data_IF_505860819647
#
_entry.id   IF_505860819647
#
_cell.length_a   1.000
_cell.length_b   1.000
_cell.length_c   1.000
_cell.angle_alpha   90.00
_cell.angle_beta   90.00
_cell.angle_gamma   90.00
#
_symmetry.space_group_name_H-M   'P 1'
#
loop_
_entity.id
_entity.type
_entity.pdbx_description
1 polymer ?
#
# COMPACT_ATOMS: atom_id res chain seq x y z
N UNK A 1 23.94 20.35 -23.44
CA UNK A 1 23.23 21.96 -23.52
C UNK A 1 21.40 21.54 -23.68
N UNK A 2 21.23 20.21 -24.47
CA UNK A 2 19.75 19.71 -24.51
C UNK A 2 19.35 19.45 -23.67
N UNK A 3 19.69 18.70 -22.18
CA UNK A 3 19.15 18.68 -21.08
C UNK A 3 18.56 19.78 -20.57
N UNK A 4 19.51 20.31 -20.45
CA UNK A 4 19.54 21.67 -19.37
C UNK A 4 18.16 22.66 -20.05
N UNK A 5 17.58 22.35 -21.31
CA UNK A 5 16.95 22.98 -21.82
C UNK A 5 15.84 22.49 -21.48
N UNK A 6 15.34 21.11 -21.85
CA UNK A 6 14.46 20.16 -21.83
C UNK A 6 13.76 20.56 -20.16
N UNK A 7 14.73 20.19 -19.43
CA UNK A 7 14.54 20.51 -17.93
C UNK A 7 13.65 22.05 -17.34
N UNK A 8 14.07 23.01 -18.52
CA UNK A 8 13.96 24.28 -18.10
C UNK A 8 12.43 24.61 -18.33
N UNK A 9 11.75 24.03 -19.45
CA UNK A 9 10.31 24.33 -20.33
C UNK A 9 10.00 23.09 -19.37
N UNK A 10 9.89 22.05 -18.87
CA UNK A 10 9.24 21.31 -17.87
C UNK A 10 9.08 22.19 -16.58
N UNK A 11 10.02 23.09 -16.04
CA UNK A 11 10.11 23.17 -14.47
C UNK A 11 8.98 24.67 -14.94
N UNK A 12 9.14 25.83 -16.28
CA UNK A 12 8.62 26.77 -16.66
C UNK A 12 6.59 26.25 -16.84
N UNK A 13 6.48 24.98 -17.40
CA UNK A 13 4.90 24.88 -17.56
C UNK A 13 4.33 24.41 -16.36
N UNK A 14 5.52 23.56 -15.41
CA UNK A 14 4.82 23.57 -14.05
C UNK A 14 4.66 24.87 -13.02
N UNK A 15 5.59 25.38 -13.14
CA UNK A 15 5.47 26.85 -12.27
C UNK A 15 4.14 27.87 -12.79
N UNK A 16 4.13 28.11 -14.14
CA UNK A 16 3.07 28.67 -14.69
C UNK A 16 1.50 27.93 -13.84
N UNK A 17 1.81 26.84 -13.89
CA UNK A 17 -0.04 26.00 -13.55
C UNK A 17 0.11 26.21 -11.83
N UNK A 18 1.38 25.89 -10.85
CA UNK A 18 1.48 26.02 -9.60
C UNK A 18 1.45 27.30 -9.28
N UNK A 19 2.71 28.08 -9.70
CA UNK A 19 2.60 29.60 -8.95
C UNK A 19 1.76 30.49 -9.88
N UNK A 20 0.93 30.86 -9.20
CA UNK A 20 -0.28 32.19 -9.88
C UNK A 20 0.65 33.00 -10.38
N UNK A 21 1.40 33.70 -9.66
CA UNK A 21 2.82 34.61 -9.77
C UNK A 21 3.98 34.40 -10.25
N UNK A 22 4.71 34.81 -11.31
CA UNK A 22 6.39 34.18 -11.29
C UNK A 22 6.28 35.39 -10.06
N UNK A 23 7.68 34.59 -9.18
CA UNK A 23 8.09 35.70 -8.09
C UNK A 23 9.92 35.63 -8.25
N UNK A 24 10.14 36.87 -9.01
CA UNK A 24 11.57 36.82 -8.54
C UNK A 24 12.28 36.75 -6.89
N UNK A 25 13.31 35.46 -7.19
CA UNK A 25 13.37 34.92 -6.04
C UNK A 25 15.02 35.39 -5.50
N UNK A 26 15.08 35.83 -4.53
CA UNK A 26 17.42 36.09 -4.12
C UNK A 26 16.55 34.93 -3.29
N UNK A 27 17.54 33.86 -3.10
CA UNK A 27 18.18 32.78 -2.11
C UNK A 27 17.86 32.96 -1.02
N UNK A 28 18.68 34.24 -0.38
CA UNK A 28 18.80 34.62 0.61
C UNK A 28 17.83 35.16 2.06
N UNK A 29 16.64 35.30 1.93
CA UNK A 29 15.93 34.99 2.50
C UNK A 29 15.56 33.72 3.20
N UNK A 30 15.73 32.41 2.37
CA UNK A 30 15.18 31.34 2.92
C UNK A 30 15.98 30.84 4.33
N UNK A 31 16.98 31.10 4.67
CA UNK A 31 17.42 30.93 6.05
C UNK A 31 16.91 31.93 7.02
N UNK A 32 16.23 33.23 7.25
CA UNK A 32 15.45 33.84 7.97
C UNK A 32 14.15 33.61 8.45
N UNK A 33 13.86 32.47 8.08
CA UNK A 33 12.21 32.24 8.65
C UNK A 33 12.08 31.47 9.63
N UNK A 34 10.81 31.38 10.55
CA UNK A 34 10.70 30.78 11.88
C UNK A 34 10.53 29.47 11.49
N UNK A 35 10.56 28.66 12.13
CA UNK A 35 9.96 26.61 11.87
C UNK A 35 8.30 26.98 12.16
N UNK A 36 8.21 26.65 10.67
CA UNK A 36 6.59 27.24 10.31
C UNK A 36 5.93 28.10 9.38
N UNK A 37 6.84 29.13 8.86
CA UNK A 37 6.76 30.02 7.84
C UNK A 37 6.88 29.40 6.70
N UNK A 38 6.30 29.28 5.44
CA UNK A 38 6.56 28.91 4.26
C UNK A 38 7.01 30.44 3.35
N UNK A 39 8.40 29.65 3.33
CA UNK A 39 9.09 31.00 2.03
C UNK A 39 8.19 31.60 1.34
N UNK A 40 7.63 32.70 0.56
CA UNK A 40 7.13 33.51 -0.70
C UNK A 40 7.62 33.09 -1.82
N UNK A 41 9.04 32.22 -2.01
CA UNK A 41 9.24 31.35 -2.99
C UNK A 41 9.64 30.09 -3.13
N UNK A 42 8.92 29.44 -2.22
CA UNK A 42 8.83 27.96 -1.81
C UNK A 42 8.55 27.22 -2.82
N UNK A 43 7.54 27.30 -3.54
CA UNK A 43 6.74 26.63 -4.74
C UNK A 43 7.54 26.81 -6.16
N UNK A 44 8.64 28.11 -6.45
CA UNK A 44 9.90 27.74 -7.67
C UNK A 44 10.68 27.49 -7.06
N UNK A 45 11.33 27.25 -5.89
CA UNK A 45 12.46 26.52 -5.30
C UNK A 45 12.16 24.86 -5.29
N UNK A 46 11.35 24.44 -4.97
CA UNK A 46 11.04 23.08 -5.35
C UNK A 46 10.78 22.44 -6.22
N UNK A 47 10.20 23.08 -7.31
CA UNK A 47 10.11 22.81 -8.90
C UNK A 47 11.04 22.93 -9.44
N UNK A 48 11.99 24.04 -9.02
CA UNK A 48 14.19 24.06 -9.35
C UNK A 48 14.87 22.89 -9.11
N UNK A 49 14.41 22.53 -7.77
CA UNK A 49 15.47 21.27 -6.87
C UNK A 49 14.73 19.71 -8.09
N UNK A 50 13.57 19.56 -8.69
CA UNK A 50 13.56 18.71 -9.06
C UNK A 50 14.07 17.86 -10.66
N UNK A 51 14.59 17.03 -10.58
CA UNK A 51 15.10 15.97 -11.57
C UNK A 51 14.24 16.14 -13.23
N UNK A 52 15.28 16.30 -13.93
CA UNK A 52 14.46 16.29 -15.09
C UNK A 52 13.06 15.04 -15.29
N UNK A 53 13.49 13.82 -14.71
CA UNK A 53 12.51 12.79 -14.73
C UNK A 53 11.18 12.70 -14.24
N UNK A 54 11.79 13.34 -12.58
CA UNK A 54 10.57 13.67 -11.83
C UNK A 54 9.57 15.15 -12.48
N UNK A 55 9.86 15.86 -12.83
CA UNK A 55 9.26 16.93 -13.77
C UNK A 55 8.46 16.16 -14.97
N UNK A 56 9.24 15.48 -15.56
CA UNK A 56 8.51 14.68 -16.76
C UNK A 56 7.49 13.93 -16.38
N UNK A 57 7.43 13.37 -15.42
CA UNK A 57 6.00 12.32 -14.41
C UNK A 57 4.88 13.27 -14.19
N UNK A 58 5.31 14.58 -13.26
CA UNK A 58 4.38 15.61 -13.15
C UNK A 58 3.67 16.09 -14.74
N UNK A 59 4.50 16.15 -15.35
CA UNK A 59 3.59 16.49 -16.89
C UNK A 59 2.97 15.50 -17.60
N UNK A 60 3.30 13.95 -17.29
CA UNK A 60 2.22 13.06 -17.97
C UNK A 60 1.43 13.26 -17.60
N UNK A 61 0.41 12.65 -19.30
CA UNK A 61 -1.05 12.52 -19.33
C UNK A 61 -1.59 12.11 -17.85
N UNK A 62 -2.82 12.27 -17.72
CA UNK A 62 -3.54 11.89 -16.95
C UNK A 62 -4.39 10.54 -17.83
N UNK A 63 -4.32 10.44 -18.56
CA UNK A 63 -5.51 9.67 -19.64
C UNK A 63 -4.78 8.63 -19.54
N UNK A 64 -3.42 8.05 -19.69
CA UNK A 64 -2.46 6.80 -19.69
C UNK A 64 -2.43 5.75 -18.22
N UNK A 65 -2.21 4.53 -18.05
CA UNK A 65 -2.18 3.89 -16.82
C UNK A 65 -0.21 4.01 -17.06
N UNK A 66 0.41 4.12 -16.14
CA UNK A 66 1.99 4.57 -15.63
C UNK A 66 2.14 3.77 -14.65
N UNK A 67 3.30 3.19 -14.75
CA UNK A 67 4.42 2.67 -13.25
C UNK A 67 5.64 3.55 -13.67
N UNK A 68 5.24 3.71 -11.85
CA UNK A 68 6.55 4.76 -11.78
C UNK A 68 7.63 3.73 -10.95
N UNK A 69 8.39 3.33 -11.27
CA UNK A 69 9.25 2.59 -11.03
C UNK A 69 10.31 3.38 -10.18
N UNK A 70 10.58 3.76 -8.53
CA UNK A 70 10.77 4.60 -8.16
C UNK A 70 12.24 3.85 -7.06
N UNK A 71 13.71 3.97 -7.42
CA UNK A 71 14.05 3.77 -6.01
C UNK A 71 14.73 4.23 -5.24
N UNK A 72 14.97 3.42 -3.65
CA UNK A 72 14.67 4.15 -2.34
C UNK A 72 15.31 5.84 -2.48
N UNK A 73 14.84 6.44 -1.66
CA UNK A 73 15.41 7.73 -1.47
C UNK A 73 15.31 8.62 -2.71
N UNK A 74 14.64 8.35 -3.70
CA UNK A 74 14.35 9.23 -5.24
C UNK A 74 13.58 10.34 -5.10
N UNK A 75 12.60 10.60 -3.90
CA UNK A 75 11.44 11.60 -3.69
C UNK A 75 10.01 11.16 -4.51
N UNK A 76 10.21 9.68 -4.20
CA UNK A 76 8.71 9.47 -4.54
C UNK A 76 7.15 10.32 -4.04
N UNK A 77 7.32 10.28 -2.83
CA UNK A 77 6.22 10.66 -2.20
C UNK A 77 5.54 12.71 -2.30
N UNK A 78 7.22 13.25 -3.05
CA UNK A 78 7.27 14.63 -3.40
C UNK A 78 7.00 14.57 -4.61
N UNK A 79 7.23 13.60 -5.36
CA UNK A 79 6.30 13.79 -7.03
C UNK A 79 5.02 13.55 -7.22
N UNK A 80 4.58 12.35 -5.98
CA UNK A 80 3.20 12.14 -6.12
C UNK A 80 2.08 13.32 -5.87
N UNK A 81 3.26 14.07 -4.36
CA UNK A 81 2.11 15.51 -3.85
C UNK A 81 2.48 16.44 -4.96
N UNK A 82 3.56 16.74 -5.86
CA UNK A 82 3.49 17.59 -6.51
C UNK A 82 2.50 17.44 -7.78
N UNK A 83 2.50 16.35 -8.40
CA UNK A 83 1.56 15.92 -9.55
C UNK A 83 0.51 16.18 -9.02
N UNK A 84 -0.39 15.93 -8.27
CA UNK A 84 -1.27 15.89 -7.13
C UNK A 84 -1.68 17.55 -7.00
N UNK A 85 -1.08 18.42 -6.99
CA UNK A 85 -1.51 19.62 -6.85
C UNK A 85 -1.42 20.56 -8.20
N UNK A 86 -0.42 19.61 -9.21
CA UNK A 86 -0.64 20.09 -10.71
C UNK A 86 -1.41 19.92 -10.85
N UNK A 87 -2.05 18.28 -11.15
CA UNK A 87 -3.78 18.56 -11.41
C UNK A 87 -4.77 18.43 -10.77
N UNK A 88 -4.38 19.01 -9.75
CA UNK A 88 -5.60 19.35 -8.79
C UNK A 88 -5.98 21.34 -9.24
N UNK A 89 -4.87 21.60 -9.99
CA UNK A 89 -4.53 23.03 -10.30
C UNK A 89 -5.66 23.62 -11.76
N UNK A 90 -5.18 22.42 -12.49
CA UNK A 90 -6.03 22.11 -14.05
C UNK A 90 -7.44 21.52 -13.90
N UNK A 91 -7.88 20.63 -12.52
CA UNK A 91 -9.02 20.57 -12.15
C UNK A 91 -10.39 21.51 -12.48
N UNK A 92 -11.07 21.15 -13.52
CA UNK A 92 -12.47 21.48 -13.72
C UNK A 92 -13.94 21.26 -13.16
N UNK A 93 -13.71 19.64 -12.40
CA UNK A 93 -15.32 19.09 -12.15
C UNK A 93 -15.31 19.24 -10.85
N UNK A 94 -16.70 19.70 -10.57
CA UNK A 94 -17.07 19.29 -8.85
C UNK A 94 -17.60 18.11 -8.84
N UNK A 95 -17.73 17.28 -9.98
CA UNK A 95 -18.30 15.69 -9.30
C UNK A 95 -17.65 14.69 -9.41
N UNK A 96 -16.74 15.05 -10.38
CA UNK A 96 -15.32 14.18 -10.48
C UNK A 96 -14.13 14.40 -9.47
N UNK A 97 -13.46 13.43 -8.63
CA UNK A 97 -12.22 14.12 -8.46
C UNK A 97 -11.08 12.43 -8.77
N UNK A 98 -9.54 13.01 -8.46
CA UNK A 98 -8.82 11.98 -8.30
C UNK A 98 -9.06 11.41 -6.97
N UNK A 99 -8.83 9.83 -6.92
CA UNK A 99 -8.19 9.36 -5.86
C UNK A 99 -6.91 9.36 -5.39
N UNK A 100 -5.63 9.75 -4.42
CA UNK A 100 -4.53 9.45 -4.35
C UNK A 100 -4.25 8.73 -3.02
N UNK A 101 -4.13 7.69 -2.97
CA UNK A 101 -3.84 6.20 -2.02
C UNK A 101 -2.52 5.82 -1.71
N UNK A 102 -2.52 5.76 -0.22
CA UNK A 102 -0.96 5.31 0.33
C UNK A 102 -1.18 3.97 1.36
N UNK A 103 -0.61 3.47 2.21
CA UNK A 103 -0.80 2.13 2.73
C UNK A 103 -0.78 2.22 4.25
N UNK A 104 -0.21 4.06 4.42
CA UNK A 104 -0.15 4.16 5.77
C UNK A 104 -0.71 5.74 5.92
N UNK A 105 -1.24 5.98 7.47
CA UNK A 105 -1.88 7.51 7.37
C UNK A 105 -0.62 8.46 7.62
N UNK A 106 0.91 8.25 8.15
CA UNK A 106 1.55 9.06 8.03
C UNK A 106 2.14 9.20 6.81
N UNK A 107 2.20 8.53 5.36
CA UNK A 107 2.59 8.84 4.30
C UNK A 107 1.11 9.60 3.46
N UNK A 108 -0.14 9.41 3.94
CA UNK A 108 -1.19 10.22 3.56
C UNK A 108 -0.88 11.84 4.31
N UNK A 109 -0.83 11.76 5.55
CA UNK A 109 -0.20 13.51 6.33
C UNK A 109 0.76 14.17 5.06
N UNK A 110 1.99 13.07 4.96
CA UNK A 110 2.70 13.88 4.00
C UNK A 110 2.91 14.16 2.83
N UNK A 111 1.57 12.88 2.05
CA UNK A 111 1.19 14.16 0.65
C UNK A 111 0.30 15.29 1.12
N UNK A 112 -0.97 15.25 1.85
CA UNK A 112 -1.34 16.21 2.18
C UNK A 112 -0.65 17.77 2.43
N UNK A 113 0.43 17.17 3.02
CA UNK A 113 1.37 18.35 3.48
C UNK A 113 1.26 19.06 2.02
N UNK A 114 2.41 18.11 1.33
CA UNK A 114 2.83 18.64 -0.13
C UNK A 114 1.80 19.41 -0.73
N UNK A 115 0.59 18.49 -0.87
CA UNK A 115 -0.69 19.44 -1.78
C UNK A 115 -0.65 20.59 -1.32
N UNK A 116 -0.67 20.41 -0.09
CA UNK A 116 -1.20 22.26 0.96
C UNK A 116 -0.26 23.08 0.95
N UNK A 117 1.26 22.77 0.44
CA UNK A 117 2.54 23.73 0.19
C UNK A 117 2.19 23.87 -0.94
N UNK A 118 2.20 23.48 -2.18
CA UNK A 118 1.76 23.74 -3.51
C UNK A 118 0.48 24.62 -4.05
N UNK A 119 -0.45 24.16 -3.59
CA UNK A 119 -2.47 24.51 -3.81
C UNK A 119 -2.37 25.97 -2.87
N UNK A 120 -1.75 25.75 -1.47
CA UNK A 120 -2.27 26.96 -0.49
C UNK A 120 -3.85 26.51 -0.11
N UNK A 121 -3.94 25.22 -0.10
CA UNK A 121 -5.92 24.91 0.00
C UNK A 121 -5.52 23.54 0.97
N UNK A 122 -6.38 23.79 2.16
CA UNK A 122 -6.25 22.40 2.87
C UNK A 122 -7.89 21.29 2.53
N UNK A 123 -8.44 22.43 1.56
CA UNK A 123 -9.46 21.22 1.52
C UNK A 123 -9.27 20.66 -0.41
N UNK A 124 -8.81 19.45 -0.01
CA UNK A 124 -9.09 19.01 -1.49
C UNK A 124 -10.53 18.08 -2.08
N UNK A 125 -11.69 18.34 -1.50
CA UNK A 125 -12.47 18.16 -2.39
C UNK A 125 -12.72 18.99 -3.60
N UNK A 126 -12.83 18.13 -5.16
CA UNK A 126 -13.47 16.53 -5.23
C UNK A 126 -12.71 15.52 -5.09
N UNK A 127 -11.11 15.76 -4.77
CA UNK A 127 -10.06 14.99 -4.90
C UNK A 127 -10.11 14.00 -3.78
N UNK A 128 -9.70 12.95 -3.65
CA UNK A 128 -9.40 11.95 -1.82
C UNK A 128 -7.92 11.78 -1.74
N UNK A 129 -7.62 11.93 -0.67
CA UNK A 129 -6.52 11.64 -0.48
C UNK A 129 -6.55 10.93 1.07
N UNK A 130 -6.07 9.98 0.76
CA UNK A 130 -6.16 8.88 2.21
C UNK A 130 -5.86 7.38 1.86
N UNK A 131 -5.62 6.82 2.99
CA UNK A 131 -5.30 5.05 2.82
C UNK A 131 -6.20 4.13 1.77
N UNK A 132 -5.69 3.40 1.26
CA UNK A 132 -6.21 2.70 0.20
C UNK A 132 -7.28 1.53 0.87
N UNK A 133 -7.43 0.98 2.19
CA UNK A 133 -8.08 0.16 3.04
C UNK A 133 -9.24 1.31 3.37
N UNK A 134 -9.00 3.00 3.61
CA UNK A 134 -10.03 4.07 3.70
C UNK A 134 -11.08 4.24 2.81
N UNK A 135 -10.09 4.35 1.12
CA UNK A 135 -11.12 4.25 -0.05
C UNK A 135 -11.93 3.11 -0.19
N UNK A 136 -11.63 1.98 -0.17
CA UNK A 136 -12.51 0.50 -0.35
C UNK A 136 -13.48 0.22 0.56
N UNK A 137 -12.98 1.21 1.96
CA UNK A 137 -14.43 1.25 2.93
C UNK A 137 -15.70 1.95 2.61
N UNK A 138 -15.04 3.34 2.63
CA UNK A 138 -15.75 4.65 2.16
C UNK A 138 -16.80 4.95 1.29
N UNK A 139 -15.98 4.35 -0.24
CA UNK A 139 -16.82 4.67 -1.35
C UNK A 139 -16.89 3.16 -1.84
N UNK A 140 -16.35 1.77 -1.84
CA UNK A 140 -17.21 1.29 -2.32
C UNK A 140 -17.98 0.29 -1.49
N UNK A 141 -17.33 -0.41 -0.35
CA UNK A 141 -18.10 -1.26 0.48
C UNK A 141 -19.34 -0.51 1.21
N UNK A 142 -19.08 0.00 2.10
CA UNK A 142 -20.25 1.38 2.79
C UNK A 142 -21.60 1.13 2.44
N UNK A 143 -21.44 2.06 0.63
CA UNK A 143 -22.51 2.28 0.10
C UNK A 143 -23.35 1.51 -0.24
N UNK A 144 -22.73 0.15 -0.75
CA UNK A 144 -23.02 -0.57 -1.85
C UNK A 144 -23.26 -2.29 -1.10
N UNK A 145 -22.73 -2.25 0.20
CA UNK A 145 -22.60 -4.04 0.34
C UNK A 145 -23.95 -4.35 0.57
N UNK A 146 -24.85 -3.52 1.37
CA UNK A 146 -26.36 -3.85 1.03
C UNK A 146 -27.16 -4.47 -0.01
N UNK A 147 -26.33 -4.22 -1.22
CA UNK A 147 -26.90 -5.00 -2.56
C UNK A 147 -26.29 -6.46 -2.81
N UNK A 148 -25.42 -6.60 -2.19
CA UNK A 148 -24.69 -8.04 -2.34
C UNK A 148 -25.43 -8.78 -1.35
N UNK A 149 -25.66 -8.53 -0.06
CA UNK A 149 -26.80 -9.61 1.14
C UNK A 149 -27.85 -8.52 1.70
N UNK A 150 -28.70 -9.53 2.54
CA UNK A 150 -29.35 -8.60 3.85
C UNK A 150 -28.83 -8.50 4.18
N UNK A 151 -28.02 -7.64 4.38
CA UNK A 151 -27.76 -6.92 5.23
C UNK A 151 -28.13 -5.56 6.73
N UNK A 152 -28.30 -5.87 7.41
CA UNK A 152 -28.99 -5.34 8.74
C UNK A 152 -28.37 -4.72 9.50
N UNK A 153 -26.80 -5.09 9.47
CA UNK A 153 -25.81 -4.78 10.76
C UNK A 153 -26.37 -4.65 12.04
N UNK A 154 -25.24 -4.75 13.37
CA UNK A 154 -26.67 -5.13 14.45
C UNK A 154 -27.36 -4.06 14.76
N UNK A 155 -26.99 -2.85 14.65
CA UNK A 155 -28.31 -1.36 15.34
C UNK A 155 -28.66 -1.05 14.21
N UNK A 156 -29.05 -1.75 12.81
CA UNK A 156 -30.34 -1.43 12.09
C UNK A 156 -29.43 -0.53 11.24
N UNK A 157 -27.78 0.15 11.62
CA UNK A 157 -27.30 0.61 10.45
C UNK A 157 -26.86 0.08 9.55
N UNK A 158 -26.51 0.38 8.32
CA UNK A 158 -26.01 -0.63 7.40
C UNK A 158 -24.26 -0.22 7.50
N UNK A 159 -23.89 0.04 8.25
CA UNK A 159 -22.50 -0.10 8.56
C UNK A 159 -21.55 -1.23 9.08
N UNK A 160 -20.45 -1.67 7.79
CA UNK A 160 -19.71 -2.46 9.03
C UNK A 160 -18.67 -2.02 10.27
N UNK A 161 -18.46 -2.21 10.99
CA UNK A 161 -17.62 -2.59 12.05
C UNK A 161 -16.22 -2.93 11.86
N UNK A 162 -14.83 -2.32 11.56
CA UNK A 162 -13.92 -2.96 11.32
C UNK A 162 -13.02 -3.89 12.56
N UNK A 163 -13.32 -5.23 12.44
CA UNK A 163 -12.51 -5.81 13.72
C UNK A 163 -11.07 -6.47 13.32
N UNK A 164 -10.44 -5.87 13.86
CA UNK A 164 -8.83 -6.26 14.02
C UNK A 164 -8.69 -7.74 14.16
N UNK A 165 -7.91 -8.29 13.27
CA UNK A 165 -7.83 -9.75 13.50
C UNK A 165 -7.06 -10.32 14.12
N UNK A 166 -6.26 -9.16 15.32
CA UNK A 166 -5.43 -9.42 16.26
C UNK A 166 -6.04 -9.19 17.43
N UNK A 167 -7.83 -8.79 17.47
CA UNK A 167 -8.40 -8.59 18.61
C UNK A 167 -8.28 -9.96 19.46
N UNK A 168 -8.28 -9.82 20.78
CA UNK A 168 -7.49 -10.93 21.40
C UNK A 168 -8.87 -11.35 22.42
N UNK A 169 -9.46 -12.64 21.68
CA UNK A 169 -10.39 -13.07 22.72
C UNK A 169 -10.86 -13.20 23.98
N UNK A 170 -9.97 -13.04 24.69
CA UNK A 170 -10.65 -13.20 26.14
C UNK A 170 -10.75 -11.86 26.56
N UNK A 171 -10.77 -10.57 26.27
CA UNK A 171 -11.37 -9.11 26.03
C UNK A 171 -12.61 -9.10 25.42
N UNK A 172 -13.09 -10.09 24.60
CA UNK A 172 -13.89 -10.01 23.27
C UNK A 172 -14.64 -10.88 22.96
N UNK A 173 -15.31 -11.74 24.53
CA UNK A 173 -15.40 -13.15 24.50
C UNK A 173 -16.97 -13.05 22.97
N UNK A 174 -17.45 -12.31 22.92
CA UNK A 174 -18.36 -11.97 21.61
C UNK A 174 -18.25 -12.65 20.39
N UNK A 175 -16.56 -12.51 20.26
CA UNK A 175 -16.37 -12.93 19.08
C UNK A 175 -15.98 -14.72 18.95
N UNK A 176 -16.50 -15.18 20.12
CA UNK A 176 -16.63 -16.78 19.95
C UNK A 176 -17.99 -16.95 19.68
N UNK A 177 -18.86 -16.55 19.43
CA UNK A 177 -20.29 -16.11 18.76
C UNK A 177 -19.96 -16.39 17.42
N UNK A 178 -18.76 -16.33 16.27
CA UNK A 178 -18.93 -16.13 15.05
C UNK A 178 -17.29 -17.36 15.06
N UNK A 179 -17.64 -18.36 15.67
CA UNK A 179 -17.01 -19.75 15.41
C UNK A 179 -16.84 -20.34 14.37
N UNK A 180 -16.17 -20.73 13.86
CA UNK A 180 -16.45 -21.54 12.43
C UNK A 180 -16.47 -22.78 13.05
N UNK A 181 -17.24 -23.68 13.34
CA UNK A 181 -17.43 -25.14 14.00
C UNK A 181 -16.42 -25.68 13.29
N UNK A 182 -14.80 -25.23 13.03
CA UNK A 182 -13.36 -25.73 12.58
C UNK A 182 -12.63 -25.55 13.10
N UNK A 183 -11.26 -26.46 13.66
CA UNK A 183 -10.87 -26.45 14.79
C UNK A 183 -9.36 -26.32 13.81
N UNK A 184 -8.42 -25.87 14.52
CA UNK A 184 -7.04 -26.27 13.89
C UNK A 184 -6.30 -26.93 15.19
N UNK A 185 -4.96 -27.63 14.48
CA UNK A 185 -4.21 -28.17 15.59
C UNK A 185 -3.15 -27.58 15.46
N UNK A 186 -2.92 -27.11 16.82
CA UNK A 186 -1.34 -26.49 17.55
C UNK A 186 -0.13 -27.48 17.23
N UNK A 187 0.88 -26.76 17.15
CA UNK A 187 2.03 -27.52 17.49
C UNK A 187 2.61 -28.64 18.74
N UNK A 188 1.32 -28.24 19.91
CA UNK A 188 1.16 -29.23 21.20
C UNK A 188 -0.16 -30.09 20.68
N UNK A 189 -0.57 -30.09 19.59
CA UNK A 189 -1.52 -30.96 19.68
C UNK A 189 -2.96 -30.77 20.18
N UNK A 190 -3.04 -29.76 20.72
CA UNK A 190 -4.11 -28.41 20.83
C UNK A 190 -5.23 -28.42 19.93
N UNK A 191 -6.30 -28.92 20.54
CA UNK A 191 -7.67 -28.08 19.18
C UNK A 191 -8.11 -27.04 19.50
N UNK A 192 -7.59 -25.69 18.68
CA UNK A 192 -8.09 -24.37 18.50
C UNK A 192 -9.46 -23.88 17.55
N UNK A 193 -10.03 -23.52 18.16
CA UNK A 193 -11.06 -22.60 17.30
C UNK A 193 -10.74 -21.73 16.51
N UNK A 194 -11.21 -22.05 15.01
CA UNK A 194 -11.14 -20.62 14.08
C UNK A 194 -12.55 -19.63 13.76
N UNK A 195 -11.79 -18.51 14.33
CA UNK A 195 -13.14 -17.61 14.54
C UNK A 195 -13.26 -16.46 13.49
N UNK A 196 -14.30 -16.08 12.71
CA UNK A 196 -14.68 -15.81 11.42
C UNK A 196 -13.53 -14.56 11.37
N UNK A 197 -13.39 -13.82 12.08
CA UNK A 197 -12.22 -12.52 12.11
C UNK A 197 -10.82 -12.88 11.70
N UNK A 198 -10.58 -14.06 11.78
CA UNK A 198 -9.37 -14.72 11.60
C UNK A 198 -9.23 -15.27 10.21
N UNK A 199 -9.76 -15.64 9.46
CA UNK A 199 -10.40 -16.00 8.34
C UNK A 199 -10.52 -14.79 7.28
N UNK A 200 -9.74 -15.27 6.04
CA UNK A 200 -9.27 -14.82 5.05
C UNK A 200 -10.04 -15.37 3.77
N UNK A 201 -10.21 -15.20 2.67
CA UNK A 201 -10.10 -15.49 1.16
C UNK A 201 -9.53 -14.72 0.14
N UNK A 202 -8.56 -15.66 -0.72
CA UNK A 202 -8.00 -15.12 -1.43
C UNK A 202 -8.71 -15.10 -3.15
N UNK A 203 -8.90 -14.45 -3.90
CA UNK A 203 -9.69 -14.92 -4.96
C UNK A 203 -9.04 -14.99 -6.29
N UNK A 204 -7.45 -14.80 -6.20
CA UNK A 204 -6.35 -15.48 -6.89
C UNK A 204 -6.43 -16.86 -6.58
N UNK A 205 -5.87 -16.90 -5.56
CA UNK A 205 -5.47 -18.17 -5.33
C UNK A 205 -7.08 -19.28 -5.29
N UNK A 206 -8.15 -19.02 -5.01
CA UNK A 206 -9.55 -18.96 -4.84
C UNK A 206 -9.79 -20.11 -3.66
N UNK A 207 -8.87 -19.50 -2.25
CA UNK A 207 -8.46 -21.04 -1.36
C UNK A 207 -8.85 -19.56 -0.27
N UNK A 208 -9.35 -19.85 1.08
CA UNK A 208 -9.23 -19.96 2.07
C UNK A 208 -7.98 -20.15 2.95
N UNK A 209 -7.20 -19.03 3.68
CA UNK A 209 -6.79 -18.64 4.70
C UNK A 209 -7.29 -18.22 6.00
N UNK A 210 -6.50 -19.36 7.29
CA UNK A 210 -6.65 -18.37 8.14
C UNK A 210 -4.98 -18.27 9.55
N UNK A 211 -5.46 -17.23 10.42
CA UNK A 211 -4.33 -17.01 10.90
C UNK A 211 -4.69 -17.88 12.34
N UNK A 212 -2.95 -18.31 12.95
CA UNK A 212 -2.73 -19.20 13.75
C UNK A 212 -2.10 -18.63 14.82
N UNK A 213 -2.70 -17.68 15.99
CA UNK A 213 -2.17 -16.65 16.91
C UNK A 213 -2.06 -15.06 16.06
N UNK A 214 -0.89 -14.81 16.29
CA UNK A 214 -0.69 -13.30 15.97
C UNK A 214 -0.28 -13.08 14.34
N UNK A 215 0.96 -13.72 14.06
CA UNK A 215 1.49 -13.65 13.27
C UNK A 215 1.25 -14.84 12.04
N UNK A 216 1.25 -15.90 12.06
CA UNK A 216 1.22 -17.56 11.35
C UNK A 216 0.23 -17.65 10.68
N UNK A 217 0.20 -17.36 9.31
CA UNK A 217 -0.77 -17.75 8.66
C UNK A 217 -1.19 -18.95 7.42
N UNK A 218 -2.06 -19.43 7.59
CA UNK A 218 -2.31 -21.06 6.75
C UNK A 218 -3.16 -21.20 5.89
N UNK A 219 -2.83 -21.39 4.89
CA UNK A 219 -3.68 -21.88 3.84
C UNK A 219 -4.30 -23.09 4.18
N UNK A 220 -5.57 -23.06 3.56
CA UNK A 220 -7.00 -23.98 4.13
C UNK A 220 -5.96 -25.50 3.40
N UNK A 221 -5.97 -24.88 1.79
CA UNK A 221 -5.52 -26.53 1.13
C UNK A 221 -4.25 -27.16 1.76
N UNK A 222 -3.07 -25.88 1.65
CA UNK A 222 -2.02 -26.49 2.73
C UNK A 222 -2.26 -27.02 3.78
N UNK A 223 -3.12 -26.62 4.91
CA UNK A 223 -2.83 -26.98 5.57
C UNK A 223 -3.18 -28.60 5.84
N UNK A 224 -4.79 -28.56 5.25
CA UNK A 224 -5.35 -29.61 4.92
C UNK A 224 -4.78 -31.02 3.86
N UNK A 225 -3.21 -30.68 3.33
CA UNK A 225 -2.38 -31.27 2.36
C UNK A 225 -1.30 -31.94 3.62
N UNK A 226 -0.76 -31.42 5.02
CA UNK A 226 0.08 -31.35 5.67
C UNK A 226 0.09 -32.87 6.43
N UNK A 227 1.47 -33.53 6.25
CA UNK A 227 1.45 -34.91 6.28
C UNK A 227 1.30 -35.29 8.00
N UNK A 228 1.23 -34.45 8.95
CA UNK A 228 0.71 -33.76 10.19
C UNK A 228 -0.37 -34.40 10.17
N UNK A 229 -1.68 -33.46 9.66
CA UNK A 229 -3.19 -33.27 9.76
C UNK A 229 -3.34 -34.56 9.30
N UNK A 230 -2.78 -35.43 7.73
CA UNK A 230 -3.12 -36.43 7.17
C UNK A 230 -3.22 -37.57 8.02
N UNK A 231 -1.84 -38.12 8.95
CA UNK A 231 -1.84 -38.84 9.67
C UNK A 231 -2.41 -38.57 11.24
N UNK A 232 -3.11 -37.72 11.58
CA UNK A 232 -4.19 -37.54 12.66
C UNK A 232 -5.35 -37.57 11.90
N UNK A 233 -5.67 -37.52 10.64
CA UNK A 233 -7.24 -37.52 10.35
C UNK A 233 -6.83 -39.31 10.09
N UNK A 234 -6.22 -40.07 9.93
CA UNK A 234 -6.33 -41.39 9.36
C UNK A 234 -6.28 -42.09 10.48
N UNK A 235 -5.66 -41.87 11.51
CA UNK A 235 -5.76 -42.56 12.85
C UNK A 235 -7.11 -41.86 13.53
N UNK A 236 -7.88 -40.73 13.54
CA UNK A 236 -9.07 -40.66 13.87
C UNK A 236 -10.10 -41.46 13.37
N UNK A 237 -9.74 -41.70 11.75
CA UNK A 237 -10.84 -42.60 11.26
C UNK A 237 -10.87 -43.87 11.72
N UNK A 238 -9.82 -44.69 11.95
CA UNK A 238 -9.43 -45.70 12.95
C UNK A 238 -10.46 -45.83 14.18
N UNK A 239 -10.47 -44.55 14.76
CA UNK A 239 -11.04 -44.81 15.39
C UNK A 239 -13.18 -44.25 15.41
N UNK A 240 -13.41 -44.25 14.33
CA UNK A 240 -14.75 -43.91 13.73
C UNK A 240 -15.33 -42.49 13.80
N UNK A 241 -14.04 -41.57 14.32
CA UNK A 241 -14.28 -40.00 14.36
C UNK A 241 -14.92 -39.46 12.79
N UNK A 242 -15.67 -38.40 12.42
CA UNK A 242 -16.20 -38.37 11.58
C UNK A 242 -15.18 -37.23 11.32
N UNK A 243 -14.34 -36.99 10.33
CA UNK A 243 -13.51 -36.29 9.68
C UNK A 243 -14.15 -35.29 8.52
N UNK A 244 -13.81 -33.93 8.81
CA UNK A 244 -14.84 -33.48 7.43
C UNK A 244 -13.91 -32.99 6.76
N UNK A 245 -14.06 -33.28 4.78
CA UNK A 245 -13.50 -33.24 3.93
C UNK A 245 -13.67 -31.95 3.23
N UNK A 246 -12.43 -31.68 3.08
CA UNK A 246 -11.65 -29.85 2.84
C UNK A 246 -12.97 -29.83 1.72
N UNK A 247 -13.87 -29.96 1.26
CA UNK A 247 -15.02 -29.56 0.42
C UNK A 247 -15.63 -28.77 2.07
N UNK A 248 -16.52 -29.83 2.53
CA UNK A 248 -17.20 -29.12 4.29
C UNK A 248 -16.29 -28.07 4.40
N UNK A 249 -15.30 -28.22 5.05
CA UNK A 249 -14.69 -27.29 5.64
C UNK A 249 -14.71 -25.90 5.02
N UNK A 250 -14.19 -25.94 3.50
CA UNK A 250 -14.30 -24.60 2.71
C UNK A 250 -16.35 -24.02 3.31
N UNK A 251 -17.16 -24.66 2.84
CA UNK A 251 -18.29 -24.32 3.38
C UNK A 251 -18.67 -23.37 4.57
N UNK A 252 -18.26 -24.46 5.78
CA UNK A 252 -18.22 -23.88 7.22
C UNK A 252 -17.26 -22.11 7.07
N UNK A 253 -16.38 -22.36 6.43
CA UNK A 253 -15.22 -21.00 6.35
C UNK A 253 -16.38 -20.01 6.05
N UNK A 254 -16.84 -20.16 4.57
CA UNK A 254 -17.96 -19.33 4.15
C UNK A 254 -19.18 -19.06 4.87
N UNK A 255 -19.69 -20.05 5.54
CA UNK A 255 -21.16 -19.74 6.14
C UNK A 255 -20.78 -18.75 7.48
N UNK A 256 -19.46 -19.04 8.08
CA UNK A 256 -18.75 -18.39 9.39
C UNK A 256 -18.69 -16.84 8.39
N UNK A 257 -17.80 -16.54 7.65
CA UNK A 257 -17.93 -15.12 7.21
C UNK A 257 -19.19 -14.37 7.00
N UNK A 258 -19.90 -15.20 6.22
CA UNK A 258 -21.34 -14.97 5.94
C UNK A 258 -22.11 -14.78 6.99
N UNK A 259 -22.27 -15.28 7.99
CA UNK A 259 -22.77 -14.62 9.14
C UNK A 259 -22.05 -13.54 9.64
N UNK A 260 -20.76 -13.61 10.21
CA UNK A 260 -20.11 -12.45 10.46
C UNK A 260 -20.46 -11.04 10.28
N UNK A 261 -20.80 -10.76 8.70
CA UNK A 261 -21.19 -10.14 7.55
C UNK A 261 -22.61 -9.19 7.69
N UNK A 262 -23.25 -10.22 7.79
CA UNK A 262 -24.76 -10.09 8.54
C UNK A 262 -25.10 -9.62 9.37
N UNK A 263 -23.91 -9.33 10.52
CA UNK A 263 -24.22 -8.88 11.75
C UNK A 263 -23.59 -7.45 11.47
N UNK A 264 -22.89 -7.69 10.48
CA UNK A 264 -22.55 -5.65 10.47
C UNK A 264 -20.85 -5.53 10.62
N UNK A 265 -19.79 -7.28 10.99
CA UNK A 265 -18.63 -6.97 11.10
C UNK A 265 -18.25 -7.08 10.21
N UNK A 266 -16.77 -6.51 9.61
CA UNK A 266 -15.75 -7.04 8.55
C UNK A 266 -13.90 -6.69 9.04
N UNK A 267 -13.23 -7.32 8.28
CA UNK A 267 -11.85 -7.58 8.56
C UNK A 267 -11.22 -6.51 7.49
N UNK A 268 -10.20 -6.05 7.64
CA UNK A 268 -9.94 -5.39 6.09
C UNK A 268 -9.37 -6.02 4.93
N UNK A 269 -8.70 -7.34 5.03
CA UNK A 269 -9.30 -8.55 4.51
C UNK A 269 -10.77 -8.96 3.63
N UNK A 270 -11.64 -8.68 4.56
CA UNK A 270 -12.97 -9.13 4.25
C UNK A 270 -13.29 -7.84 3.04
N UNK A 271 -13.66 -6.28 3.24
CA UNK A 271 -13.41 -4.94 2.83
C UNK A 271 -13.10 -5.51 1.54
N UNK A 272 -11.63 -5.86 1.23
CA UNK A 272 -10.98 -6.06 0.11
C UNK A 272 -11.93 -7.14 -0.97
N UNK A 273 -12.13 -8.38 -0.58
CA UNK A 273 -12.95 -9.57 -1.11
C UNK A 273 -14.41 -8.70 -1.27
N UNK A 274 -15.32 -7.96 -0.54
CA UNK A 274 -16.53 -7.25 -0.64
C UNK A 274 -16.28 -6.93 -1.76
N UNK A 275 -15.38 -5.63 -1.65
CA UNK A 275 -15.18 -4.76 -2.71
C UNK A 275 -15.21 -5.40 -4.52
N UNK A 276 -14.28 -6.10 -4.25
CA UNK A 276 -14.28 -7.12 -5.74
C UNK A 276 -15.52 -8.12 -6.21
N UNK A 277 -16.45 -7.98 -5.15
CA UNK A 277 -17.86 -8.77 -5.52
C UNK A 277 -18.62 -7.33 -5.68
N UNK A 278 -18.44 -6.29 -5.38
CA UNK A 278 -19.49 -5.20 -5.79
C UNK A 278 -18.74 -4.19 -6.89
N UNK A 279 -17.23 -4.51 -7.08
CA UNK A 279 -17.01 -3.83 -8.49
C UNK A 279 -17.45 -4.53 -9.78
N UNK A 280 -17.30 -6.48 -9.47
CA UNK A 280 -18.03 -7.36 -10.22
C UNK A 280 -19.41 -6.90 -10.91
N UNK A 281 -19.98 -6.02 -10.38
CA UNK A 281 -21.29 -5.65 -10.76
C UNK A 281 -21.33 -4.21 -11.69
N UNK A 282 -22.32 -3.40 -11.69
CA UNK A 282 -22.55 -2.32 -12.52
C UNK A 282 -22.29 -0.70 -11.55
N UNK A 283 -21.52 -1.40 -10.78
CA UNK A 283 -21.64 -0.28 -9.28
C UNK A 283 -19.77 0.26 -9.66
N UNK A 284 -19.23 -0.45 -10.38
CA UNK A 284 -17.47 -0.16 -10.92
C UNK A 284 -17.56 1.10 -11.36
N UNK A 285 -18.70 1.23 -12.65
CA UNK A 285 -18.83 2.29 -13.36
C UNK A 285 -19.30 3.16 -12.74
N UNK A 286 -19.88 3.82 -11.81
CA UNK A 286 -20.35 4.30 -10.64
C UNK A 286 -18.87 5.26 -10.10
N UNK A 287 -18.13 4.41 -9.24
CA UNK A 287 -16.86 4.57 -8.58
C UNK A 287 -15.52 5.13 -9.97
N UNK A 288 -15.17 4.63 -11.14
CA UNK A 288 -14.46 5.27 -12.07
C UNK A 288 -15.25 6.54 -12.28
N UNK A 289 -16.78 6.37 -12.60
CA UNK A 289 -16.67 8.33 -12.69
C UNK A 289 -16.71 9.35 -12.23
N UNK A 290 -16.51 8.90 -10.60
CA UNK A 290 -16.30 9.59 -9.47
C UNK A 290 -14.98 9.80 -9.24
N UNK A 291 -13.97 8.73 -9.59
CA UNK A 291 -12.71 8.90 -9.70
C UNK A 291 -11.80 8.31 -10.82
N UNK A 292 -12.06 9.25 -12.00
CA UNK A 292 -11.31 8.84 -13.39
C UNK A 292 -9.97 8.35 -13.09
N UNK A 293 -9.44 9.09 -12.30
CA UNK A 293 -7.65 8.86 -12.41
C UNK A 293 -7.55 8.55 -10.72
N UNK A 294 -6.66 7.18 -10.48
CA UNK A 294 -5.97 6.96 -8.95
C UNK A 294 -4.88 6.88 -8.97
N UNK A 295 -4.08 6.86 -7.90
CA UNK A 295 -2.83 7.13 -7.74
C UNK A 295 -2.50 6.27 -6.38
N UNK A 296 -1.35 5.21 -6.74
CA UNK A 296 -1.29 4.19 -5.84
C UNK A 296 0.08 4.65 -5.47
N UNK A 297 0.55 5.19 -4.19
CA UNK A 297 1.60 5.14 -3.90
C UNK A 297 2.01 3.39 -2.92
N UNK A 298 3.58 3.55 -2.88
CA UNK A 298 3.88 2.17 -2.52
C UNK A 298 3.06 0.69 -3.11
N UNK A 299 3.30 0.42 -3.86
CA UNK A 299 2.29 -0.37 -4.93
C UNK A 299 2.71 -1.67 -4.87
N UNK A 300 3.91 -1.84 -4.73
CA UNK A 300 4.86 -3.20 -4.23
C UNK A 300 4.18 -3.74 -3.40
N UNK A 301 3.32 -3.10 -2.28
CA UNK A 301 2.78 -3.90 -0.87
C UNK A 301 1.40 -3.80 -1.17
N UNK A 302 0.85 -3.94 -2.25
CA UNK A 302 -0.76 -4.53 -2.46
C UNK A 302 -1.07 -5.78 -2.32
N UNK A 303 -1.73 -6.29 -1.87
CA UNK A 303 -1.99 -7.70 -1.76
C UNK A 303 -2.84 -8.28 -3.37
N UNK A 304 -2.84 -9.63 -3.29
CA UNK A 304 -3.89 -9.67 -4.50
C UNK A 304 -5.10 -9.78 -5.09
N UNK A 305 -5.76 -9.43 -3.35
CA UNK A 305 -7.65 -8.90 -3.66
C UNK A 305 -7.49 -7.75 -3.87
N UNK A 306 -6.43 -6.87 -3.15
CA UNK A 306 -6.59 -5.33 -3.40
C UNK A 306 -5.85 -4.95 -5.00
N UNK A 307 -4.96 -6.04 -5.64
CA UNK A 307 -4.81 -5.74 -7.22
C UNK A 307 -5.89 -6.18 -8.14
N UNK A 308 -6.77 -7.03 -7.22
CA UNK A 308 -7.98 -7.24 -8.05
C UNK A 308 -8.74 -6.21 -7.93
N UNK A 309 -9.39 -5.36 -7.16
CA UNK A 309 -10.14 -4.36 -7.08
C UNK A 309 -9.69 -3.03 -7.76
N UNK A 310 -8.04 -2.96 -8.01
CA UNK A 310 -7.31 -1.81 -9.17
C UNK A 310 -7.85 -2.68 -10.32
N UNK A 311 -7.93 -3.39 -10.47
CA UNK A 311 -8.22 -4.19 -11.96
C UNK A 311 -9.80 -4.03 -12.49
N UNK A 312 -10.18 -4.20 -11.47
CA UNK A 312 -11.72 -3.63 -11.76
C UNK A 312 -12.21 -2.48 -12.23
N UNK A 313 -11.63 -1.63 -11.22
CA UNK A 313 -11.87 -0.09 -11.40
C UNK A 313 -10.93 0.08 -13.02
N UNK A 314 -10.17 -0.37 -13.18
CA UNK A 314 -9.37 0.10 -14.49
C UNK A 314 -10.17 -0.67 -15.81
N UNK A 315 -10.99 -1.75 -15.28
CA UNK A 315 -11.64 -2.21 -16.63
C UNK A 315 -12.98 -1.73 -16.61
N UNK A 316 -13.16 -0.88 -15.42
CA UNK A 316 -14.28 0.44 -15.52
C UNK A 316 -13.66 1.86 -16.28
N UNK A 317 -12.87 2.08 -16.84
CA UNK A 317 -12.63 3.45 -17.35
C UNK A 317 -11.84 3.68 -16.09
N UNK A 318 -11.56 3.82 -14.74
CA UNK A 318 -10.27 4.41 -14.26
C UNK A 318 -8.88 4.61 -15.02
N UNK A 319 -8.25 5.67 -15.12
CA UNK A 319 -7.00 5.57 -15.21
C UNK A 319 -5.93 5.18 -13.39
N UNK A 320 -4.93 4.39 -13.94
CA UNK A 320 -4.51 4.18 -12.48
C UNK A 320 -2.76 4.66 -12.77
N UNK A 321 -2.10 5.38 -12.07
CA UNK A 321 -0.82 5.48 -11.82
C UNK A 321 -0.39 4.67 -10.58
N UNK A 322 0.41 3.50 -11.16
CA UNK A 322 1.42 2.59 -9.60
C UNK A 322 2.96 3.38 -9.48
N UNK A 323 2.98 3.86 -8.49
CA UNK A 323 4.29 4.48 -7.89
C UNK A 323 4.61 3.23 -7.15
N UNK A 324 5.82 2.86 -7.16
CA UNK A 324 6.81 2.07 -6.21
C UNK A 324 7.98 1.49 -6.43
N UNK A 325 8.64 0.82 -5.51
CA UNK A 325 9.78 0.15 -5.79
C UNK A 325 9.68 -1.38 -5.47
N UNK A 326 9.89 -2.57 -6.67
CA UNK A 326 9.56 -3.73 -6.96
C UNK A 326 10.68 -4.35 -5.82
N UNK A 327 11.88 -3.77 -5.46
CA UNK A 327 12.47 -4.46 -5.21
C UNK A 327 12.48 -3.98 -3.54
N UNK A 328 11.61 -3.13 -2.84
CA UNK A 328 11.57 -2.83 -1.73
C UNK A 328 10.42 -3.82 -1.12
N UNK A 329 10.06 -4.81 -1.83
CA UNK A 329 8.79 -5.55 -0.88
C UNK A 329 9.43 -6.16 0.51
N UNK A 330 8.77 -6.46 1.46
CA UNK A 330 9.02 -6.53 2.98
C UNK A 330 7.68 -7.18 3.37
N UNK A 331 6.88 -6.88 2.75
CA UNK A 331 5.41 -7.77 3.01
C UNK A 331 5.20 -9.08 2.83
N UNK A 332 6.14 -9.67 2.70
CA UNK A 332 6.14 -11.09 2.85
C UNK A 332 4.83 -11.74 3.76
N UNK A 333 4.77 -11.09 5.09
CA UNK A 333 3.96 -11.44 5.71
C UNK A 333 2.22 -11.27 5.20
N UNK A 334 2.12 -9.85 4.49
CA UNK A 334 0.41 -9.74 3.35
C UNK A 334 0.65 -11.03 2.12
N UNK A 335 1.68 -11.98 1.66
CA UNK A 335 1.98 -12.86 0.88
C UNK A 335 1.59 -11.96 -0.63
N UNK A 336 2.17 -10.59 -0.96
CA UNK A 336 2.41 -10.17 -2.33
C UNK A 336 3.36 -11.28 -3.20
N UNK A 337 2.95 -11.28 -3.87
CA UNK A 337 4.16 -12.16 -4.73
C UNK A 337 4.85 -10.91 -6.07
N UNK A 338 5.95 -10.37 -6.01
CA UNK A 338 6.18 -9.34 -6.50
C UNK A 338 5.94 -9.75 -8.37
N UNK A 339 5.77 -10.76 -8.66
CA UNK A 339 5.16 -11.49 -9.83
C UNK A 339 4.46 -10.77 -10.21
N UNK A 340 2.98 -10.76 -9.55
CA UNK A 340 1.66 -10.88 -9.75
C UNK A 340 1.52 -8.94 -9.85
N UNK A 341 2.36 -7.95 -9.02
CA UNK A 341 2.55 -6.87 -9.59
C UNK A 341 3.10 -6.42 -10.87
N UNK A 342 4.16 -6.82 -11.08
CA UNK A 342 5.38 -6.85 -12.42
C UNK A 342 3.95 -7.30 -13.36
N UNK A 343 3.28 -7.79 -13.79
CA UNK A 343 2.51 -8.67 -14.65
C UNK A 343 1.09 -7.64 -15.08
N UNK A 344 0.62 -7.23 -13.49
CA UNK A 344 -0.09 -6.00 -13.60
C UNK A 344 0.36 -4.57 -14.33
N UNK A 345 1.42 -4.34 -13.90
CA UNK A 345 1.98 -3.07 -14.26
C UNK A 345 2.96 -3.28 -15.85
N UNK A 346 2.70 -4.28 -16.50
CA UNK A 346 3.76 -4.89 -17.79
C UNK A 346 2.70 -3.78 -18.54
N UNK A 347 1.90 -3.61 -18.61
CA UNK A 347 1.48 -2.86 -20.30
C UNK A 347 0.85 -1.62 -19.67
N UNK A 348 1.90 -0.77 -18.25
CA UNK A 348 1.48 0.32 -18.12
C UNK A 348 2.98 1.39 -18.99
N UNK A 349 2.58 2.47 -18.89
CA UNK A 349 4.13 2.92 -19.41
C UNK A 349 4.77 3.22 -18.60
N UNK A 350 6.12 3.00 -19.10
CA UNK A 350 7.14 2.81 -17.60
C UNK A 350 7.83 4.13 -17.84
N UNK A 351 8.09 4.38 -16.18
CA UNK A 351 9.11 5.62 -15.90
C UNK A 351 10.09 5.12 -14.66
N UNK A 352 10.90 6.00 -15.07
CA UNK A 352 11.93 5.64 -13.62
C UNK A 352 12.39 6.98 -12.45
N UNK A 353 12.08 7.20 -11.80
CA UNK A 353 13.26 7.50 -10.25
C UNK A 353 13.96 7.35 -10.54
N UNK A 354 15.56 7.59 -11.16
CA UNK A 354 16.44 6.76 -10.55
C UNK A 354 17.82 7.04 -10.00
N UNK A 355 17.05 8.84 -9.29
CA UNK A 355 18.23 9.51 -8.42
C UNK A 355 18.15 9.08 -6.97
N UNK A 356 18.84 8.96 -6.19
CA UNK A 356 18.68 9.16 -4.82
C UNK A 356 18.88 10.12 -3.91
N UNK A 357 18.58 11.09 -3.45
CA UNK A 357 18.52 11.73 -2.44
C UNK A 357 18.79 11.97 -0.98
N UNK A 358 18.61 10.32 -1.10
CA UNK A 358 18.86 9.97 0.76
C UNK A 358 20.01 9.77 1.27
N UNK A 359 21.01 8.79 0.95
CA UNK A 359 21.94 8.13 1.06
C UNK A 359 23.11 8.20 0.22
N UNK A 360 24.55 8.52 0.69
CA UNK A 360 25.69 8.39 -0.06
C UNK A 360 26.26 7.40 -1.34
N UNK A 361 26.66 7.70 -1.69
CA UNK A 361 27.38 6.96 -2.80
C UNK A 361 27.54 5.90 -3.11
N UNK A 362 28.50 5.28 -1.78
CA UNK A 362 29.14 4.11 -1.17
C UNK A 362 27.57 3.18 -0.61
N UNK A 363 26.89 3.91 -0.33
CA UNK A 363 25.24 2.85 0.32
C UNK A 363 24.81 2.91 -0.90
N UNK A 364 24.17 3.45 -1.87
CA UNK A 364 23.52 3.14 -3.15
C UNK A 364 24.19 2.09 -3.78
N UNK A 365 26.03 2.18 -3.96
CA UNK A 365 26.21 1.16 -5.03
C UNK A 365 26.26 -0.28 -4.11
N UNK A 366 26.39 -0.13 -2.81
CA UNK A 366 26.28 -1.76 -1.98
C UNK A 366 25.03 -2.15 -2.24
N UNK A 367 23.98 -1.14 -2.16
CA UNK A 367 22.80 -1.79 -2.23
C UNK A 367 22.15 -1.85 -3.83
N UNK A 368 22.50 -1.34 -4.53
CA UNK A 368 22.33 -2.25 -5.84
C UNK A 368 22.95 -3.47 -6.07
N UNK A 369 24.36 -3.68 -5.74
CA UNK A 369 24.86 -5.19 -6.37
C UNK A 369 24.35 -6.10 -5.11
N UNK A 370 23.39 -5.77 -4.01
CA UNK A 370 22.80 -7.05 -3.13
C UNK A 370 21.48 -7.47 -3.99
N UNK A 371 21.00 -6.26 -4.90
CA UNK A 371 19.41 -6.58 -5.83
C UNK A 371 20.19 -7.12 -7.60
N UNK A 372 21.51 -7.20 -7.57
CA UNK A 372 21.67 -6.80 -8.81
C UNK A 372 20.78 -6.26 -10.00
N UNK A 373 20.89 -5.03 -9.32
CA UNK A 373 20.40 -3.63 -10.14
C UNK A 373 21.43 -2.67 -10.16
N UNK A 374 21.53 -2.30 -11.68
CA UNK A 374 22.05 -1.09 -11.62
C UNK A 374 21.63 0.29 -11.73
N UNK A 375 20.63 0.56 -11.82
CA UNK A 375 19.24 1.63 -11.97
C UNK A 375 19.49 3.02 -11.39
N UNK A 376 20.01 2.50 -9.99
CA UNK A 376 20.16 3.47 -9.22
C UNK A 376 21.30 4.74 -9.27
N UNK A 377 21.05 5.68 -8.92
CA UNK A 377 22.04 6.92 -8.68
C UNK A 377 22.32 7.44 -7.27
N UNK A 378 23.29 7.73 -6.68
CA UNK A 378 23.25 8.43 -5.51
C UNK A 378 23.58 10.60 -6.28
N UNK A 379 22.73 11.14 -5.88
CA UNK A 379 22.60 12.71 -6.00
C UNK A 379 24.02 13.41 -4.82
N UNK A 380 24.21 12.41 -4.17
CA UNK A 380 25.52 12.76 -3.09
C UNK A 380 26.40 11.97 -3.51
N UNK A 381 27.70 13.11 -3.65
CA UNK A 381 29.00 12.28 -4.54
C UNK A 381 29.43 12.25 -2.93
N UNK A 382 29.67 12.66 -2.20
CA UNK A 382 30.65 12.32 -1.26
C UNK A 382 29.74 12.43 -0.01
N UNK A 383 30.49 11.10 0.36
CA UNK A 383 30.41 10.30 1.44
C UNK A 383 30.68 10.99 3.33
N UNK A 384 29.60 11.30 4.30
CA UNK A 384 29.80 11.76 5.76
C UNK A 384 30.56 11.52 5.89
N UNK A 385 31.30 9.74 5.61
CA UNK A 385 32.19 9.26 6.26
C UNK A 385 33.39 8.70 5.91
N UNK A 386 33.76 9.68 4.50
CA UNK A 386 35.16 9.23 3.52
C UNK A 386 35.22 7.40 3.21
N UNK A 387 36.13 7.57 3.79
CA UNK A 387 36.41 5.47 2.83
C UNK A 387 35.79 4.54 3.71
N UNK A 388 34.90 5.25 5.08
CA UNK A 388 34.97 4.25 5.94
C UNK A 388 33.05 4.24 6.24
N UNK A 389 32.49 4.73 4.91
CA UNK A 389 31.09 4.48 5.14
C UNK A 389 30.10 3.00 4.91
N UNK A 390 30.64 2.34 5.01
CA UNK A 390 30.09 0.92 5.16
C UNK A 390 31.30 -0.27 5.91
N UNK A 391 30.57 -0.43 6.69
CA UNK A 391 31.26 -1.18 7.58
C UNK A 391 30.66 -3.14 7.59
N UNK A 392 31.38 -4.26 6.95
CA UNK A 392 31.44 -5.43 7.06
C UNK A 392 31.68 -5.99 8.49
N UNK A 393 30.13 -6.41 9.34
CA UNK A 393 31.16 -6.93 10.38
C UNK A 393 30.62 -8.45 10.61
N UNK A 394 31.12 -9.34 10.68
CA UNK A 394 31.09 -11.02 11.33
C UNK A 394 31.05 -11.43 13.03
N UNK A 395 29.68 -11.64 13.28
CA UNK A 395 29.28 -12.02 14.70
C UNK A 395 29.21 -13.62 14.61
N UNK A 396 29.43 -14.17 15.87
CA UNK A 396 28.67 -15.51 16.29
C UNK A 396 27.73 -16.16 16.17
N UNK A 397 27.16 -15.12 16.86
CA UNK A 397 25.37 -15.40 17.51
C UNK A 397 24.92 -14.12 17.55
N UNK A 398 23.42 -13.80 17.26
CA UNK A 398 22.94 -12.73 17.49
C UNK A 398 22.77 -11.73 17.83
N UNK A 399 23.06 -12.40 19.30
CA UNK A 399 23.04 -11.17 20.96
C UNK A 399 24.01 -10.44 20.57
N UNK A 400 25.30 -11.19 20.19
CA UNK A 400 26.46 -10.22 19.82
C UNK A 400 25.96 -9.09 19.28
N UNK A 401 25.58 -9.33 18.91
CA UNK A 401 25.07 -7.98 17.78
C UNK A 401 24.79 -6.28 18.36
N UNK A 402 24.33 -6.50 19.14
CA UNK A 402 23.80 -5.25 19.70
C UNK A 402 25.25 -4.85 20.63
N UNK A 403 26.10 -5.74 21.26
CA UNK A 403 27.25 -5.10 22.08
C UNK A 403 28.42 -4.70 21.18
N UNK A 404 28.05 -5.23 20.34
CA UNK A 404 29.39 -5.23 18.98
C UNK A 404 28.82 -3.53 17.89
N UNK A 405 27.60 -3.14 18.00
CA UNK A 405 27.27 -1.94 17.33
C UNK A 405 27.54 -0.80 18.45
N UNK A 406 27.36 -1.29 19.60
CA UNK A 406 27.13 -0.40 20.93
C UNK A 406 28.78 0.37 20.63
N UNK A 407 29.78 -1.02 20.80
CA UNK A 407 31.00 -0.97 20.79
C UNK A 407 31.99 0.22 18.89
N UNK A 408 30.87 -0.19 18.43
CA UNK A 408 31.53 0.99 17.22
C UNK A 408 30.78 2.16 17.07
N UNK A 409 29.97 2.54 18.06
CA UNK A 409 29.15 3.61 18.10
C UNK A 409 30.30 4.50 19.01
N UNK A 410 30.98 3.55 19.98
CA UNK A 410 31.90 4.63 20.75
C UNK A 410 33.19 4.77 20.33
N UNK A 411 33.45 4.27 18.97
CA UNK A 411 34.54 4.25 18.07
C UNK A 411 34.44 5.48 17.32
N UNK A 412 33.47 5.86 16.66
CA UNK A 412 33.28 6.76 15.83
C UNK A 412 32.35 8.24 15.76
N UNK A 413 32.21 7.87 17.49
CA UNK A 413 31.81 9.30 17.90
C UNK A 413 32.77 10.29 18.45
#
# INVERSE_FOLDING_TARGET
MEETVIKKECQEKIANIICEKPVEITCEECYLLDEGEICKGYKQCRIAEKTEEQLEYVLMSKEENVFLKACAGSGKTEVVGLKTAYEMKKWDSYNQGMAVLTFTNDATNVIIDRVRQFTGKSNTYPHYIGTLSSFIHSYIVQPFAYKLRDFKGKDGDFSFRIIDRNMPIYTNHWLQTYQCKVSYIDSKSNWNPILAHQIGYDMEKKDFYFFVGKNKMEWLSEYYSSESLQAFIQQKREQKANFWELKYVRERFRDCKEAFWREGFATFDDLNYLAVEILSKDIGNKIAKRFPIIFIDECQDLSGNELRVLYLLQKHGCVIHCIGDLNQSIYEFKRVEPDEIKKYVQSYKQKGLNINFRSCKEIVEFSEKLINSMDGKSANEKSLFGENALLYIEYEKPENAIEVYVKLLQKYD
#
